data_IF_839630957450
#
_entry.id   IF_839630957450
#
_cell.length_a   1.000
_cell.length_b   1.000
_cell.length_c   1.000
_cell.angle_alpha   90.00
_cell.angle_beta   90.00
_cell.angle_gamma   90.00
#
_symmetry.space_group_name_H-M   'P 1'
#
loop_
_entity.id
_entity.type
_entity.pdbx_description
1 polymer ?
#
# COMPACT_ATOMS: atom_id res chain seq x y z
N UNK A 1 -20.90 14.98 -22.50
CA UNK A 1 -19.77 14.40 -21.23
C UNK A 1 -20.30 15.14 -19.55
N UNK A 2 -20.68 14.37 -18.87
CA UNK A 2 -21.06 14.72 -17.46
C UNK A 2 -21.11 13.91 -16.55
N UNK A 3 -20.19 13.87 -15.76
CA UNK A 3 -19.42 12.39 -14.60
C UNK A 3 -19.16 12.54 -13.73
N UNK A 4 -19.62 14.01 -13.19
CA UNK A 4 -18.96 14.67 -11.54
C UNK A 4 -19.62 15.21 -11.26
N UNK A 5 -20.48 14.78 -9.99
CA UNK A 5 -22.04 15.12 -9.88
C UNK A 5 -21.82 14.51 -7.84
N UNK A 6 -21.17 15.73 -7.03
CA UNK A 6 -21.63 15.61 -5.96
C UNK A 6 -22.88 16.58 -5.34
N UNK A 7 -23.11 16.15 -4.10
CA UNK A 7 -24.35 16.71 -3.56
C UNK A 7 -23.82 18.25 -3.18
N UNK A 8 -22.79 18.96 -3.60
CA UNK A 8 -22.77 20.20 -3.97
C UNK A 8 -23.01 21.20 -5.28
N UNK A 9 -22.95 20.44 -6.05
CA UNK A 9 -23.35 20.69 -7.53
C UNK A 9 -21.79 21.35 -8.24
N UNK A 10 -20.74 21.12 -7.37
CA UNK A 10 -19.52 21.86 -7.83
C UNK A 10 -18.62 20.71 -8.59
N UNK A 11 -18.73 20.96 -9.87
CA UNK A 11 -18.05 20.08 -10.94
C UNK A 11 -16.19 19.66 -10.32
N UNK A 12 -15.96 20.72 -9.48
CA UNK A 12 -14.81 20.76 -9.48
C UNK A 12 -13.84 19.14 -8.94
N UNK A 13 -12.86 18.39 -9.54
CA UNK A 13 -12.43 17.37 -8.84
C UNK A 13 -11.12 17.64 -7.67
N UNK A 14 -11.10 17.40 -6.68
CA UNK A 14 -9.80 17.20 -5.86
C UNK A 14 -9.33 16.35 -5.27
N UNK A 15 -8.48 16.13 -4.42
CA UNK A 15 -7.74 14.82 -4.30
C UNK A 15 -8.45 14.23 -3.13
N UNK A 16 -9.52 14.68 -2.82
CA UNK A 16 -10.32 14.13 -1.91
C UNK A 16 -12.05 14.09 -1.73
N UNK A 17 -11.94 12.92 -2.92
CA UNK A 17 -13.25 12.60 -3.28
C UNK A 17 -13.50 11.05 -3.62
N UNK A 18 -14.31 10.62 -3.27
CA UNK A 18 -14.68 9.21 -3.01
C UNK A 18 -15.58 8.57 -4.45
N UNK A 19 -15.71 7.61 -4.82
CA UNK A 19 -16.48 7.27 -5.81
C UNK A 19 -17.63 6.49 -5.50
N UNK A 20 -18.76 6.48 -5.68
CA UNK A 20 -19.57 5.79 -5.52
C UNK A 20 -19.92 4.46 -6.20
N UNK A 21 -19.83 3.24 -5.91
CA UNK A 21 -19.92 1.82 -5.98
C UNK A 21 -20.98 1.91 -6.97
N UNK A 22 -22.09 2.31 -7.31
CA UNK A 22 -22.99 2.10 -7.67
C UNK A 22 -23.21 2.77 -8.99
N UNK A 23 -23.37 4.37 -8.72
CA UNK A 23 -23.49 5.30 -9.65
C UNK A 23 -22.54 5.45 -10.20
N UNK A 24 -20.86 5.38 -10.35
CA UNK A 24 -19.97 5.67 -10.20
C UNK A 24 -19.59 7.24 -10.29
N UNK A 25 -20.05 7.96 -9.66
CA UNK A 25 -20.08 9.24 -9.54
C UNK A 25 -19.38 10.06 -8.15
N UNK A 26 -18.38 10.99 -8.55
CA UNK A 26 -17.08 11.18 -7.02
C UNK A 26 -18.51 12.00 -5.94
N UNK A 27 -18.36 12.32 -5.02
CA UNK A 27 -18.36 13.43 -4.17
C UNK A 27 -17.34 13.31 -3.11
N UNK A 28 -17.30 14.70 -2.91
CA UNK A 28 -16.22 14.96 -2.01
C UNK A 28 -16.73 14.66 -0.57
N UNK A 29 -15.34 14.45 0.39
CA UNK A 29 -15.48 13.49 1.50
C UNK A 29 -16.22 14.60 2.32
N UNK A 30 -16.02 15.65 2.58
CA UNK A 30 -16.63 16.96 3.18
C UNK A 30 -18.03 17.06 2.96
N UNK A 31 -18.43 16.46 1.75
CA UNK A 31 -20.19 17.28 1.55
C UNK A 31 -20.76 15.62 1.87
N UNK A 32 -20.31 14.16 2.28
CA UNK A 32 -20.75 13.09 2.60
C UNK A 32 -21.40 13.54 4.22
N UNK A 33 -22.72 12.90 4.90
CA UNK A 33 -23.48 12.72 5.99
C UNK A 33 -22.92 12.58 6.93
N UNK A 34 -21.64 11.28 6.38
CA UNK A 34 -21.33 10.60 7.27
C UNK A 34 -19.70 10.36 6.97
N UNK A 35 -19.16 11.48 6.48
CA UNK A 35 -17.44 11.42 6.12
C UNK A 35 -16.97 10.13 7.20
N UNK A 36 -16.16 9.33 6.22
CA UNK A 36 -14.84 9.13 6.72
C UNK A 36 -14.00 9.54 8.02
N UNK A 37 -13.89 8.89 9.42
CA UNK A 37 -13.21 9.36 10.59
C UNK A 37 -11.69 9.16 10.65
N UNK A 38 -11.19 9.57 9.10
CA UNK A 38 -9.69 9.12 8.94
C UNK A 38 -8.81 10.71 8.93
N UNK A 39 -7.48 10.42 9.76
CA UNK A 39 -6.40 11.23 10.55
C UNK A 39 -5.68 11.02 8.60
N UNK A 40 -5.55 10.55 8.20
CA UNK A 40 -4.29 10.14 7.09
C UNK A 40 -4.58 10.99 5.93
N UNK A 41 -4.19 11.98 5.40
CA UNK A 41 -4.13 12.60 4.22
C UNK A 41 -3.86 11.98 3.00
N UNK A 42 -5.30 12.04 2.43
CA UNK A 42 -5.03 11.39 0.86
C UNK A 42 -5.40 9.61 0.81
N UNK A 43 -6.47 9.44 2.28
CA UNK A 43 -6.80 8.28 2.32
C UNK A 43 -8.10 7.83 1.33
N UNK A 44 -8.08 7.41 0.41
CA UNK A 44 -9.57 7.30 -0.69
C UNK A 44 -9.69 5.86 -0.07
N UNK A 45 -9.34 5.16 0.73
CA UNK A 45 -9.68 3.55 0.73
C UNK A 45 -10.72 3.39 1.57
N UNK A 46 -12.34 3.69 0.99
CA UNK A 46 -13.67 3.79 1.14
C UNK A 46 -14.60 3.07 0.14
N UNK A 47 -15.52 2.36 0.89
CA UNK A 47 -16.94 2.22 -0.15
C UNK A 47 -17.85 3.05 -0.11
N UNK A 48 -18.03 3.77 -1.26
CA UNK A 48 -19.07 5.38 -0.57
C UNK A 48 -20.24 4.25 -1.63
N UNK A 49 -21.79 4.39 -0.96
CA UNK A 49 -23.14 4.14 -1.35
C UNK A 49 -23.99 5.40 -1.42
N UNK A 50 -24.34 6.10 -1.83
CA UNK A 50 -24.69 7.27 -2.01
C UNK A 50 -25.90 7.55 -1.42
N UNK A 51 -26.71 7.96 -0.84
CA UNK A 51 -28.07 8.51 -0.72
C UNK A 51 -29.04 8.20 -1.91
N UNK A 52 -28.91 8.62 -3.08
CA UNK A 52 -29.71 7.89 -4.17
C UNK A 52 -29.39 6.54 -4.61
N UNK A 53 -28.20 5.95 -4.33
CA UNK A 53 -28.37 4.90 -4.62
C UNK A 53 -28.49 3.56 -3.77
N UNK A 54 -28.48 4.28 -2.60
CA UNK A 54 -29.00 3.76 -0.88
C UNK A 54 -30.49 3.35 -1.20
N UNK A 55 -31.08 2.04 -1.11
CA UNK A 55 -32.57 1.48 -1.28
C UNK A 55 -33.27 2.25 0.13
N UNK A 56 -32.52 2.53 1.01
CA UNK A 56 -33.10 3.28 2.36
C UNK A 56 -32.86 4.47 2.16
N UNK A 57 -32.61 5.11 1.28
CA UNK A 57 -31.95 6.70 1.41
C UNK A 57 -30.27 7.06 2.39
N UNK A 58 -29.92 5.99 2.62
CA UNK A 58 -29.01 6.02 3.34
C UNK A 58 -27.44 5.92 3.29
N UNK A 59 -26.82 7.11 2.99
CA UNK A 59 -25.09 6.95 2.82
C UNK A 59 -24.47 5.48 3.46
N UNK A 60 -23.57 4.70 2.86
CA UNK A 60 -22.89 4.31 3.85
C UNK A 60 -21.48 4.49 3.19
N UNK A 61 -20.57 4.70 4.04
CA UNK A 61 -19.09 4.95 4.01
C UNK A 61 -18.10 3.96 4.64
N UNK A 62 -17.87 2.63 3.82
CA UNK A 62 -16.84 1.51 4.73
C UNK A 62 -15.89 1.53 4.72
N UNK A 63 -15.06 1.33 5.28
CA UNK A 63 -13.38 1.14 5.44
C UNK A 63 -13.38 0.01 4.32
N UNK A 64 -12.46 -0.06 3.58
CA UNK A 64 -11.89 -1.04 2.60
C UNK A 64 -11.03 -1.65 3.17
N UNK A 65 -10.52 -2.70 3.10
CA UNK A 65 -9.76 -3.50 3.71
C UNK A 65 -8.34 -3.81 2.61
N UNK A 66 -7.27 -3.10 3.17
CA UNK A 66 -5.90 -2.75 2.42
C UNK A 66 -5.00 -3.17 2.84
N UNK A 67 -4.03 -4.04 1.56
CA UNK A 67 -3.26 -4.64 1.26
C UNK A 67 -1.63 -3.95 1.79
N UNK A 68 -0.82 -4.65 2.22
CA UNK A 68 0.43 -4.03 2.85
C UNK A 68 1.04 -2.59 2.08
N UNK A 69 1.11 -3.05 0.63
CA UNK A 69 1.39 -2.36 -0.35
C UNK A 69 0.61 -0.84 -0.29
N UNK A 70 -0.70 -1.03 -0.05
CA UNK A 70 -1.36 0.40 -0.19
C UNK A 70 -1.38 1.04 0.70
N UNK A 71 -0.84 0.49 2.62
CA UNK A 71 -0.86 1.17 3.58
C UNK A 71 0.86 1.80 3.37
N UNK A 72 1.39 0.99 3.41
CA UNK A 72 3.13 2.03 2.82
C UNK A 72 3.27 2.68 2.18
N UNK A 73 2.14 2.66 0.85
CA UNK A 73 2.02 3.83 0.16
C UNK A 73 1.33 5.14 0.66
N UNK A 74 0.63 4.68 1.48
CA UNK A 74 -0.54 6.14 2.07
C UNK A 74 0.14 6.65 3.57
N UNK A 75 1.21 5.56 3.69
CA UNK A 75 1.91 6.43 5.30
C UNK A 75 3.09 6.87 4.82
N UNK A 76 4.24 6.66 3.22
CA UNK A 76 5.22 7.13 2.97
C UNK A 76 4.69 8.42 2.46
N UNK A 77 3.19 8.49 1.82
CA UNK A 77 2.77 9.67 1.40
C UNK A 77 2.68 10.92 2.63
N UNK A 78 2.09 10.19 3.63
CA UNK A 78 1.48 11.48 4.97
C UNK A 78 2.77 11.76 5.29
N UNK A 79 3.90 10.96 5.15
CA UNK A 79 5.62 11.25 6.35
C UNK A 79 6.18 12.28 4.93
N UNK A 80 5.75 12.35 3.98
CA UNK A 80 6.45 13.32 3.28
C UNK A 80 5.39 15.04 2.85
N UNK A 81 4.42 14.87 3.00
CA UNK A 81 3.59 16.01 3.46
C UNK A 81 3.64 16.40 4.66
N UNK A 82 4.00 16.01 5.66
CA UNK A 82 4.07 16.00 7.53
C UNK A 82 5.92 16.68 7.50
N UNK A 83 6.52 16.88 6.43
CA UNK A 83 7.39 17.48 6.70
C UNK A 83 8.14 17.01 7.43
N UNK A 84 7.69 15.18 8.32
CA UNK A 84 9.43 14.66 8.70
C UNK A 84 10.70 14.78 7.66
N UNK A 85 11.63 14.78 8.70
CA UNK A 85 13.10 14.82 8.50
C UNK A 85 13.46 13.50 7.68
N UNK A 86 13.40 13.43 6.36
CA UNK A 86 13.89 12.50 5.52
C UNK A 86 15.27 12.70 5.12
N UNK A 87 16.15 11.78 4.55
CA UNK A 87 16.97 12.17 3.64
C UNK A 87 16.86 12.12 2.15
N UNK A 88 16.78 13.21 1.69
CA UNK A 88 16.18 13.60 0.04
C UNK A 88 15.18 12.66 -0.10
N UNK A 89 14.34 12.98 0.31
CA UNK A 89 12.57 12.09 0.56
C UNK A 89 12.82 10.87 0.57
N UNK A 90 13.98 10.49 1.51
CA UNK A 90 13.64 8.75 1.51
C UNK A 90 13.81 9.14 2.81
N UNK A 91 12.76 7.88 3.38
CA UNK A 91 12.45 7.39 5.09
C UNK A 91 12.86 6.05 5.57
N UNK A 92 13.89 5.89 6.31
CA UNK A 92 13.85 4.60 7.12
C UNK A 92 12.64 4.11 7.53
N UNK A 93 12.53 2.71 6.83
CA UNK A 93 11.15 1.62 7.07
C UNK A 93 11.33 1.08 8.05
N UNK A 94 12.06 0.49 9.16
CA UNK A 94 11.77 0.17 10.45
C UNK A 94 11.50 1.92 11.58
N UNK A 95 12.38 2.91 11.42
CA UNK A 95 12.27 4.37 11.90
C UNK A 95 11.06 5.17 11.74
N UNK A 96 10.42 5.01 10.58
CA UNK A 96 9.85 6.27 9.88
C UNK A 96 8.40 5.56 9.66
N UNK A 97 8.78 4.31 8.61
CA UNK A 97 7.59 3.52 8.10
C UNK A 97 6.78 3.03 9.07
N UNK A 98 7.29 1.94 9.71
CA UNK A 98 6.89 1.07 10.68
C UNK A 98 6.17 1.70 11.89
N UNK A 99 7.11 2.67 12.04
CA UNK A 99 6.35 3.69 13.79
C UNK A 99 5.38 4.40 13.03
N UNK A 100 5.06 5.30 11.78
CA UNK A 100 4.29 5.79 11.65
C UNK A 100 2.83 4.92 11.55
N UNK A 101 3.03 3.64 10.72
CA UNK A 101 1.75 2.59 11.06
C UNK A 101 1.48 2.32 12.34
N UNK A 102 2.49 1.96 13.11
CA UNK A 102 2.26 1.38 14.59
C UNK A 102 1.07 2.73 15.01
N UNK A 103 1.96 4.04 15.52
CA UNK A 103 0.74 5.19 15.75
C UNK A 103 -0.41 5.06 15.09
N UNK A 104 -0.91 4.92 14.01
CA UNK A 104 -1.85 5.54 13.04
C UNK A 104 -2.30 4.02 12.53
N UNK A 105 -2.39 2.91 13.15
CA UNK A 105 -3.04 1.29 13.36
C UNK A 105 -4.71 1.84 12.98
N UNK A 106 -5.08 2.22 13.97
CA UNK A 106 -6.90 2.03 14.12
C UNK A 106 -7.16 2.84 12.26
N UNK A 107 -6.85 3.89 12.06
CA UNK A 107 -6.84 4.72 10.74
C UNK A 107 -6.12 3.58 9.50
N UNK A 108 -5.32 2.83 9.57
CA UNK A 108 -5.12 1.91 8.54
C UNK A 108 -6.26 0.75 8.69
N UNK A 109 -6.70 0.46 9.39
CA UNK A 109 -7.01 -1.00 9.92
C UNK A 109 -8.38 -1.29 10.35
N UNK A 110 -9.20 -0.15 11.09
CA UNK A 110 -10.10 0.00 11.77
C UNK A 110 -9.98 -0.88 13.41
N UNK A 111 -11.14 -0.64 14.25
CA UNK A 111 -10.57 -1.62 15.31
C UNK A 111 -10.71 -2.72 15.71
N UNK A 112 -10.86 -3.26 14.81
CA UNK A 112 -10.68 -4.90 14.70
C UNK A 112 -9.49 -5.44 14.76
N UNK A 113 -8.81 -5.32 13.83
CA UNK A 113 -7.76 -5.72 13.48
C UNK A 113 -6.27 -5.51 14.67
N UNK A 114 -6.27 -6.49 14.98
CA UNK A 114 -4.89 -6.38 16.20
C UNK A 114 -3.55 -6.26 15.69
N UNK A 115 -2.83 -5.96 16.47
CA UNK A 115 -0.93 -5.92 15.59
C UNK A 115 -0.59 -7.07 16.13
N UNK A 116 0.01 -7.57 14.79
CA UNK A 116 1.18 -9.17 15.37
C UNK A 116 2.60 -8.42 15.45
N UNK A 117 3.52 -9.03 16.34
CA UNK A 117 5.03 -8.95 15.95
C UNK A 117 5.30 -9.01 14.67
N UNK A 118 5.14 -9.99 13.91
CA UNK A 118 5.39 -9.80 12.22
C UNK A 118 5.04 -8.83 11.36
N UNK A 119 4.51 -8.17 11.73
CA UNK A 119 4.19 -6.84 10.69
C UNK A 119 5.27 -6.21 10.29
N UNK A 120 6.27 -5.78 10.69
CA UNK A 120 7.50 -5.63 10.61
C UNK A 120 8.33 -5.86 9.45
N UNK A 121 8.22 -7.07 9.69
CA UNK A 121 8.69 -7.93 8.44
C UNK A 121 8.25 -8.18 7.25
N UNK A 122 6.44 -8.27 7.57
CA UNK A 122 5.74 -7.65 6.03
C UNK A 122 5.50 -6.52 5.43
N UNK A 123 5.88 -5.09 6.36
CA UNK A 123 6.18 -4.14 5.51
C UNK A 123 7.77 -4.36 4.84
N UNK A 124 8.66 -4.83 5.38
CA UNK A 124 9.98 -4.66 4.77
C UNK A 124 10.23 -6.23 3.41
N UNK A 125 8.88 -6.58 3.65
CA UNK A 125 8.47 -7.65 1.82
C UNK A 125 7.75 -7.31 1.15
N UNK A 126 7.15 -6.35 1.63
CA UNK A 126 5.85 -5.50 0.76
C UNK A 126 6.97 -4.26 -0.16
N UNK A 127 8.03 -3.85 0.65
CA UNK A 127 8.66 -2.85 0.39
C UNK A 127 9.06 -3.66 -1.42
N UNK A 128 10.13 -4.63 -0.82
CA UNK A 128 11.05 -5.01 -2.34
C UNK A 128 9.89 -5.78 -2.64
N UNK A 129 8.89 -6.08 -2.59
CA UNK A 129 8.07 -6.42 -4.29
C UNK A 129 7.23 -5.87 -4.52
N UNK A 130 7.17 -4.80 -3.92
CA UNK A 130 6.01 -3.23 -4.61
C UNK A 130 7.62 -2.29 -5.33
N UNK A 131 8.78 -2.63 -5.52
CA UNK A 131 9.84 -2.13 -5.98
C UNK A 131 10.32 -2.49 -7.41
N UNK A 132 10.12 -1.74 -9.00
CA UNK A 132 10.50 -0.24 -8.16
C UNK A 132 8.82 0.05 -8.76
N UNK A 133 8.11 -0.15 -9.10
CA UNK A 133 6.31 0.04 -9.68
C UNK A 133 5.88 1.14 -8.40
N UNK A 134 5.60 0.59 -7.30
CA UNK A 134 5.61 1.84 -6.41
C UNK A 134 6.56 2.51 -5.43
N UNK A 135 7.28 1.64 -5.03
CA UNK A 135 8.44 1.86 -4.39
C UNK A 135 10.06 2.38 -4.71
N UNK A 136 10.57 3.16 -4.48
CA UNK A 136 12.35 3.19 -4.74
C UNK A 136 13.08 2.85 -3.49
N UNK A 137 14.02 2.05 -3.63
CA UNK A 137 15.02 1.96 -2.62
C UNK A 137 16.29 2.92 -2.67
N UNK A 138 16.41 3.61 -2.16
CA UNK A 138 17.26 4.76 -1.59
C UNK A 138 18.96 3.89 -1.57
N UNK A 139 19.09 2.82 -1.81
CA UNK A 139 20.26 1.86 -1.30
C UNK A 139 21.80 2.75 -1.83
N UNK A 140 21.46 2.61 -3.66
CA UNK A 140 22.56 3.24 -4.56
C UNK A 140 22.61 4.71 -3.77
N UNK A 141 21.66 5.47 -3.92
CA UNK A 141 21.85 6.70 -3.80
C UNK A 141 22.16 7.50 -2.41
N UNK A 142 21.60 7.01 -1.34
CA UNK A 142 21.82 7.17 -0.40
C UNK A 142 23.55 6.77 0.77
N UNK A 143 23.95 5.36 -0.50
CA UNK A 143 25.53 4.29 0.08
C UNK A 143 24.66 3.81 1.06
N UNK A 144 23.52 3.85 1.42
CA UNK A 144 22.61 2.75 2.71
C UNK A 144 22.35 2.17 2.95
N UNK A 145 21.99 0.70 3.05
CA UNK A 145 20.67 -0.10 3.04
C UNK A 145 19.02 0.67 4.17
N UNK A 146 18.11 0.09 3.68
CA UNK A 146 16.55 0.69 4.37
C UNK A 146 15.94 2.10 4.20
N UNK A 147 16.41 2.59 3.11
CA UNK A 147 15.69 3.85 3.15
C UNK A 147 14.83 3.68 1.71
N UNK A 148 13.86 3.94 1.94
CA UNK A 148 12.39 3.31 0.65
C UNK A 148 11.90 5.50 0.30
N UNK A 149 11.04 5.15 -0.53
CA UNK A 149 10.27 6.45 -0.68
C UNK A 149 9.54 6.05 -1.78
N UNK A 150 8.58 7.02 -2.40
CA UNK A 150 7.52 6.72 -3.16
C UNK A 150 7.96 6.99 -4.37
N UNK A 151 7.27 6.03 -5.51
CA UNK A 151 8.03 6.28 -7.18
C UNK A 151 7.19 7.30 -7.52
N UNK A 152 5.66 7.58 -7.35
CA UNK A 152 5.17 9.33 -7.16
C UNK A 152 4.60 9.26 -6.23
N UNK A 153 4.71 10.58 -5.67
CA UNK A 153 4.37 11.59 -5.07
C UNK A 153 2.89 11.84 -5.36
N UNK A 154 2.06 11.04 -5.21
CA UNK A 154 1.12 10.71 -5.24
C UNK A 154 0.00 9.96 -3.97
N UNK A 155 -1.28 10.45 -3.70
CA UNK A 155 -1.71 9.47 -2.58
C UNK A 155 -2.24 8.26 -3.06
N UNK A 156 -2.15 7.37 -2.61
CA UNK A 156 -2.86 6.19 -3.50
C UNK A 156 -4.56 6.21 -3.46
N UNK A 157 -4.98 5.65 -4.45
CA UNK A 157 -6.08 5.37 -5.01
C UNK A 157 -6.57 3.63 -4.60
N UNK A 158 -7.53 3.23 -4.72
CA UNK A 158 -8.17 1.96 -5.38
C UNK A 158 -8.20 1.41 -6.03
N UNK A 159 -8.00 2.20 -7.21
CA UNK A 159 -8.48 2.20 -8.67
C UNK A 159 -7.06 2.16 -8.91
N UNK A 160 -5.79 2.46 -8.44
CA UNK A 160 -4.35 2.23 -8.75
C UNK A 160 -4.12 0.60 -8.72
N UNK A 161 -4.85 -0.36 -8.26
CA UNK A 161 -4.84 -1.68 -8.09
C UNK A 161 -5.72 -2.35 -8.78
N UNK A 162 -6.47 -1.78 -9.30
CA UNK A 162 -7.72 -2.55 -10.10
C UNK A 162 -7.03 -3.30 -11.54
N UNK A 163 -7.11 -4.33 -11.82
CA UNK A 163 -6.39 -5.48 -12.90
C UNK A 163 -5.63 -5.63 -12.23
N UNK A 164 -4.55 -5.44 -11.36
CA UNK A 164 -3.51 -6.37 -10.71
C UNK A 164 -3.48 -7.22 -9.74
N UNK A 165 -3.37 -8.26 -10.76
CA UNK A 165 -3.41 -9.76 -10.48
C UNK A 165 -2.11 -9.73 -9.62
N UNK A 166 -2.39 -10.32 -8.07
CA UNK A 166 -1.03 -10.51 -7.20
C UNK A 166 -0.11 -11.54 -7.18
N UNK A 167 -0.61 -12.64 -8.57
CA UNK A 167 0.09 -13.89 -9.02
C UNK A 167 0.88 -14.00 -9.78
N UNK A 168 0.72 -12.77 -10.99
CA UNK A 168 1.74 -12.74 -11.97
C UNK A 168 3.15 -11.67 -11.65
N UNK A 169 3.09 -10.80 -10.87
CA UNK A 169 4.83 -10.40 -10.21
C UNK A 169 5.84 -11.59 -9.88
N UNK A 170 5.66 -12.63 -10.66
CA UNK A 170 6.76 -13.21 -10.97
C UNK A 170 7.91 -12.07 -12.29
N UNK A 171 9.04 -11.51 -11.09
CA UNK A 171 9.88 -11.48 -11.62
C UNK A 171 9.95 -11.10 -13.44
N UNK A 172 9.75 -10.19 -13.71
CA UNK A 172 10.34 -9.65 -15.00
C UNK A 172 12.13 -9.16 -14.56
N UNK A 173 12.95 -9.98 -14.06
CA UNK A 173 14.50 -9.81 -14.63
C UNK A 173 14.63 -8.69 -15.67
N UNK A 174 14.94 -8.04 -16.04
CA UNK A 174 15.52 -7.01 -16.96
C UNK A 174 16.66 -8.09 -17.69
N UNK A 175 16.50 -8.46 -18.48
CA UNK A 175 17.47 -8.79 -20.22
C UNK A 175 18.81 -8.36 -19.99
N UNK A 176 19.45 -8.63 -19.24
CA UNK A 176 21.05 -8.84 -18.99
C UNK A 176 21.42 -8.86 -20.02
N UNK A 177 21.70 -7.77 -20.76
CA UNK A 177 22.65 -7.59 -22.19
C UNK A 177 24.30 -8.08 -21.78
N UNK A 178 24.78 -9.25 -22.07
CA UNK A 178 25.81 -9.88 -22.16
C UNK A 178 27.28 -8.48 -21.98
N UNK A 179 27.81 -8.64 -21.31
CA UNK A 179 29.45 -8.60 -20.96
C UNK A 179 30.15 -8.58 -19.61
N UNK A 180 30.98 -9.36 -19.66
CA UNK A 180 31.54 -9.82 -18.34
C UNK A 180 31.89 -9.39 -17.37
N UNK A 181 31.75 -10.37 -15.87
CA UNK A 181 33.09 -10.48 -14.88
C UNK A 181 33.00 -10.16 -13.42
N UNK A 182 32.57 -10.68 -12.93
CA UNK A 182 33.32 -10.84 -11.41
C UNK A 182 32.65 -10.09 -10.00
N UNK A 183 31.61 -10.52 -9.70
CA UNK A 183 31.24 -9.85 -8.31
C UNK A 183 31.82 -10.38 -6.59
N UNK A 184 32.67 -10.22 -6.20
CA UNK A 184 33.29 -11.21 -5.04
C UNK A 184 32.10 -11.79 -4.31
N UNK A 185 32.16 -13.06 -3.20
CA UNK A 185 31.07 -13.59 -2.62
C UNK A 185 31.49 -12.74 -1.03
N UNK A 186 30.02 -12.42 -0.39
CA UNK A 186 29.51 -11.78 0.50
C UNK A 186 29.02 -13.39 1.66
N UNK A 187 30.00 -14.06 2.06
CA UNK A 187 29.38 -14.89 3.08
C UNK A 187 28.65 -14.28 4.42
N UNK A 188 27.62 -15.11 4.20
CA UNK A 188 26.46 -14.64 5.79
C UNK A 188 25.23 -14.71 5.49
N UNK A 189 24.52 -15.59 4.68
CA UNK A 189 23.20 -15.70 4.56
C UNK A 189 23.11 -17.02 4.57
N UNK A 190 22.68 -17.42 5.41
CA UNK A 190 22.02 -19.35 5.35
C UNK A 190 21.19 -19.24 4.42
N UNK A 191 21.31 -19.99 3.62
CA UNK A 191 20.54 -20.24 2.85
C UNK A 191 19.36 -21.68 2.89
N UNK A 192 17.91 -21.46 3.11
CA UNK A 192 17.23 -22.66 3.21
C UNK A 192 17.16 -23.94 2.39
N UNK A 193 17.47 -24.50 2.47
CA UNK A 193 17.44 -25.37 1.44
C UNK A 193 15.56 -25.86 1.17
N UNK A 194 15.09 -25.18 0.08
CA UNK A 194 13.82 -25.92 -0.10
C UNK A 194 13.39 -26.65 -0.43
N UNK A 195 14.35 -27.82 -0.81
CA UNK A 195 14.44 -29.29 -1.20
C UNK A 195 13.80 -30.25 0.23
N UNK A 196 14.32 -29.99 1.49
CA UNK A 196 14.36 -30.66 2.63
C UNK A 196 12.79 -30.57 3.44
N UNK A 197 12.15 -29.10 3.02
CA UNK A 197 10.67 -29.10 3.37
C UNK A 197 9.70 -29.46 2.99
N UNK A 198 9.65 -30.21 1.21
CA UNK A 198 8.81 -31.17 0.91
C UNK A 198 9.02 -32.31 0.92
N UNK A 199 10.09 -33.02 1.01
CA UNK A 199 10.18 -34.08 1.79
C UNK A 199 9.91 -34.81 2.64
N UNK A 200 10.27 -33.87 4.05
CA UNK A 200 9.21 -33.98 5.76
C UNK A 200 8.04 -33.95 5.61
N UNK A 201 7.04 -32.63 4.44
CA UNK A 201 5.69 -32.91 4.07
C UNK A 201 5.21 -34.16 3.81
N UNK A 202 5.78 -34.67 2.71
CA UNK A 202 5.44 -36.17 2.17
C UNK A 202 5.45 -37.32 2.82
N UNK A 203 6.44 -37.11 4.33
CA UNK A 203 6.49 -38.39 5.20
C UNK A 203 5.22 -38.39 5.96
N UNK A 204 4.80 -37.25 6.28
CA UNK A 204 3.31 -37.14 7.10
C UNK A 204 2.29 -37.58 6.77
N UNK A 205 2.38 -37.65 5.60
CA UNK A 205 1.03 -38.22 4.58
C UNK A 205 0.90 -39.82 4.55
N UNK A 206 1.66 -40.73 4.92
CA UNK A 206 1.77 -42.21 4.49
C UNK A 206 1.65 -42.50 6.03
N UNK A 207 1.37 -41.89 6.81
CA UNK A 207 1.43 -42.26 8.31
C UNK A 207 -0.47 -42.78 9.05
N UNK A 208 -1.30 -42.37 7.97
CA UNK A 208 -2.70 -42.46 8.81
C UNK A 208 -3.76 -43.32 7.67
#
# INVERSE_FOLDING_TARGET
MDRLHCYCNVSEKNNHMLQCGVCKKYFHIECLKFPPQTTLVGDLFYKLTCERCSPEHTETCERIKMQWVQVIMLALYNLHVSGVSGKLGYFRWREHICTFIDKHWAAFFGDTRKKTATFRGTVAGALSSGCPQFFRSGTAELKEAGWWTLTEMKPPSPSDFDGINPLTAKYRKPKASLMGENSPVIEGTRRRNATNAIRAAMSLKEKK
#
